data_IF_330342657714
#
_entry.id   IF_330342657714
#
_cell.length_a   1.000
_cell.length_b   1.000
_cell.length_c   1.000
_cell.angle_alpha   90.00
_cell.angle_beta   90.00
_cell.angle_gamma   90.00
#
_symmetry.space_group_name_H-M   'P 1'
#
loop_
_entity.id
_entity.type
_entity.pdbx_description
1 polymer ?
#
# COMPACT_ATOMS: atom_id res chain seq x y z
N UNK A 1 28.40 -17.14 4.04
CA UNK A 1 28.05 -17.89 5.08
C UNK A 1 28.11 -19.37 4.89
N UNK A 2 28.64 -20.23 5.75
CA UNK A 2 28.77 -21.80 5.68
C UNK A 2 27.33 -22.29 5.02
N UNK A 3 27.55 -23.17 4.48
CA UNK A 3 26.07 -23.87 3.75
C UNK A 3 25.70 -24.41 5.04
N UNK A 4 26.47 -25.30 5.56
CA UNK A 4 26.41 -26.43 6.79
C UNK A 4 24.90 -26.20 7.73
N UNK A 5 24.66 -24.89 7.67
CA UNK A 5 23.20 -24.59 8.33
C UNK A 5 22.02 -25.51 7.63
N UNK A 6 22.30 -25.52 6.34
CA UNK A 6 21.18 -25.87 5.78
C UNK A 6 21.35 -27.60 4.93
N UNK A 7 22.34 -28.39 5.49
CA UNK A 7 22.12 -29.54 5.24
C UNK A 7 20.74 -30.28 5.44
N UNK A 8 20.30 -30.26 6.73
CA UNK A 8 18.65 -30.93 6.64
C UNK A 8 17.54 -30.15 6.01
N UNK A 9 17.98 -29.09 5.16
CA UNK A 9 16.91 -28.42 4.78
C UNK A 9 16.40 -28.42 3.50
N UNK A 10 15.38 -29.49 3.51
CA UNK A 10 14.91 -29.89 2.07
C UNK A 10 14.00 -28.80 1.33
N UNK A 11 13.85 -27.80 1.65
CA UNK A 11 13.64 -26.22 0.96
C UNK A 11 14.40 -25.25 1.77
N UNK A 12 14.86 -24.43 0.35
CA UNK A 12 15.38 -23.26 0.89
C UNK A 12 15.32 -21.70 -0.16
N UNK A 13 14.74 -21.47 0.13
CA UNK A 13 13.80 -19.90 -0.59
C UNK A 13 14.67 -18.67 -0.18
N UNK A 14 15.37 -17.93 -1.01
CA UNK A 14 16.16 -16.80 -1.24
C UNK A 14 15.07 -15.49 -1.61
N UNK A 15 14.26 -15.06 -1.21
CA UNK A 15 13.79 -13.90 -1.40
C UNK A 15 14.25 -13.09 -2.77
N UNK A 16 15.71 -12.54 -2.47
CA UNK A 16 16.28 -12.08 -3.73
C UNK A 16 16.24 -12.92 -5.16
N UNK A 17 16.16 -14.50 -5.02
CA UNK A 17 16.32 -15.38 -6.10
C UNK A 17 15.06 -15.45 -7.18
N UNK A 18 14.57 -13.94 -7.69
CA UNK A 18 13.44 -14.16 -8.18
C UNK A 18 13.68 -13.66 -9.62
N UNK A 19 12.97 -14.14 -10.71
CA UNK A 19 12.71 -13.69 -12.21
C UNK A 19 11.75 -13.78 -12.97
N UNK A 20 11.15 -13.45 -13.60
CA UNK A 20 10.25 -13.59 -14.74
C UNK A 20 8.91 -14.27 -13.91
N UNK A 21 8.38 -14.01 -12.51
CA UNK A 21 7.12 -14.26 -11.74
C UNK A 21 7.39 -15.68 -11.36
N UNK A 22 8.51 -16.16 -11.15
CA UNK A 22 9.00 -17.06 -10.01
C UNK A 22 10.08 -16.64 -8.93
N UNK A 23 9.97 -17.06 -8.15
CA UNK A 23 11.07 -17.39 -6.64
C UNK A 23 11.40 -18.38 -6.78
N UNK A 24 12.85 -18.32 -7.02
CA UNK A 24 13.80 -19.79 -7.22
C UNK A 24 13.90 -20.10 -6.43
N UNK A 25 13.87 -21.69 -5.55
CA UNK A 25 14.55 -21.89 -4.70
C UNK A 25 16.49 -22.17 -4.76
N UNK A 26 17.17 -22.42 -3.42
CA UNK A 26 18.20 -22.61 -3.40
C UNK A 26 18.44 -24.16 -3.44
N UNK A 27 17.78 -25.15 -2.61
CA UNK A 27 17.87 -26.50 -2.27
C UNK A 27 16.37 -26.80 -2.62
N UNK A 28 15.92 -27.71 -3.42
CA UNK A 28 17.09 -28.66 -4.32
C UNK A 28 17.07 -27.66 -5.13
N UNK A 29 18.38 -28.18 -6.30
CA UNK A 29 18.70 -27.39 -7.41
C UNK A 29 18.55 -27.82 -8.45
N UNK A 30 16.93 -28.81 -8.47
CA UNK A 30 16.59 -29.23 -9.58
C UNK A 30 15.36 -28.56 -10.51
N UNK A 31 14.98 -27.26 -9.58
CA UNK A 31 13.84 -26.82 -9.79
C UNK A 31 12.99 -26.72 -9.01
N UNK A 32 12.50 -28.05 -8.23
CA UNK A 32 11.56 -28.95 -7.27
C UNK A 32 11.34 -27.85 -5.98
N UNK A 33 9.91 -26.50 -6.09
CA UNK A 33 10.07 -26.15 -4.96
C UNK A 33 10.07 -24.96 -5.59
N UNK A 34 10.05 -24.17 -6.37
CA UNK A 34 10.08 -23.11 -7.04
C UNK A 34 8.92 -22.34 -7.49
N UNK A 35 8.94 -21.57 -6.25
CA UNK A 35 7.61 -21.11 -6.64
C UNK A 35 7.02 -20.11 -7.51
N UNK A 36 6.21 -20.17 -8.27
CA UNK A 36 5.08 -19.45 -9.23
C UNK A 36 3.99 -18.57 -8.69
N UNK A 37 4.29 -17.69 -9.25
CA UNK A 37 3.80 -16.54 -8.85
C UNK A 37 2.70 -16.31 -9.86
N UNK A 38 1.21 -15.87 -9.45
CA UNK A 38 0.25 -15.83 -10.15
C UNK A 38 -0.97 -14.57 -10.02
N UNK A 39 -0.53 -13.59 -10.24
CA UNK A 39 -1.31 -12.37 -9.77
C UNK A 39 -1.91 -11.09 -10.82
N UNK A 40 -3.28 -11.13 -11.60
CA UNK A 40 -3.47 -10.52 -12.28
C UNK A 40 -3.72 -8.97 -11.81
N UNK A 41 -2.84 -8.33 -10.90
CA UNK A 41 -3.06 -7.03 -10.50
C UNK A 41 -1.63 -6.70 -9.98
N UNK A 42 -1.75 -5.23 -10.12
CA UNK A 42 -0.73 -4.91 -9.96
C UNK A 42 -0.72 -4.74 -8.37
N UNK A 43 0.58 -4.74 -7.70
CA UNK A 43 0.98 -4.89 -5.95
C UNK A 43 1.36 -3.26 -5.67
N UNK A 44 1.81 -2.97 -4.34
CA UNK A 44 2.62 -2.02 -4.65
C UNK A 44 3.84 -2.21 -3.34
N UNK A 45 4.82 -1.80 -2.80
CA UNK A 45 5.81 -2.59 -2.22
C UNK A 45 6.81 -1.82 -1.69
N UNK A 46 7.25 -1.44 -0.78
CA UNK A 46 8.75 0.04 -0.40
C UNK A 46 9.89 -0.38 -0.91
N UNK A 47 10.48 0.13 -1.47
CA UNK A 47 11.98 -0.55 -2.10
C UNK A 47 13.08 -0.14 -1.55
N UNK A 48 14.47 -0.32 -1.42
CA UNK A 48 15.66 -0.14 -1.12
C UNK A 48 15.93 1.52 -0.89
N UNK A 49 15.09 2.44 -0.87
CA UNK A 49 14.97 3.77 -1.09
C UNK A 49 14.06 4.35 0.14
N UNK A 50 13.29 3.34 0.50
CA UNK A 50 11.72 3.45 1.10
C UNK A 50 10.98 4.09 -0.02
N UNK A 51 10.43 4.44 -1.02
CA UNK A 51 9.73 4.84 -1.90
C UNK A 51 8.54 3.42 -2.04
N UNK A 52 7.63 4.06 -2.29
CA UNK A 52 6.61 2.74 -2.35
C UNK A 52 6.58 2.75 -3.92
N UNK A 53 6.14 1.16 -4.44
CA UNK A 53 6.56 1.60 -5.75
C UNK A 53 5.73 0.05 -6.58
N UNK A 54 5.64 0.42 -7.49
CA UNK A 54 4.23 -0.38 -8.13
C UNK A 54 5.02 -1.71 -9.03
N UNK A 55 4.56 -2.63 -8.52
CA UNK A 55 5.05 -3.74 -9.84
C UNK A 55 3.92 -4.63 -10.21
N UNK A 56 4.34 -4.69 -11.86
CA UNK A 56 3.54 -5.62 -12.64
C UNK A 56 3.18 -6.85 -11.99
N UNK A 57 2.02 -7.18 -13.00
CA UNK A 57 1.43 -8.61 -12.69
C UNK A 57 2.26 -9.26 -12.76
N UNK A 58 2.18 -10.79 -11.97
CA UNK A 58 3.23 -11.66 -11.70
C UNK A 58 4.35 -11.39 -11.35
N UNK A 59 4.77 -10.47 -10.73
CA UNK A 59 6.20 -10.12 -9.98
C UNK A 59 5.72 -10.22 -8.76
N UNK A 60 7.17 -11.25 -8.50
CA UNK A 60 7.14 -11.40 -6.75
C UNK A 60 7.48 -10.13 -6.31
N UNK A 61 6.78 -9.58 -4.84
CA UNK A 61 7.18 -8.72 -4.33
C UNK A 61 8.55 -8.69 -3.38
N UNK A 62 9.46 -7.95 -3.05
CA UNK A 62 10.66 -7.89 -2.15
C UNK A 62 9.84 -6.29 -1.85
N UNK A 63 9.73 -6.98 -0.10
CA UNK A 63 9.35 -5.62 0.55
C UNK A 63 10.46 -5.29 1.68
N UNK A 64 10.74 -4.19 1.75
CA UNK A 64 12.25 -3.86 2.41
C UNK A 64 11.39 -2.75 3.38
N UNK A 65 10.22 -2.48 3.72
CA UNK A 65 9.34 -1.98 5.25
C UNK A 65 10.05 -2.16 6.26
N UNK A 66 10.59 -3.37 6.32
CA UNK A 66 11.11 -3.83 7.85
C UNK A 66 12.77 -3.32 7.85
N UNK A 67 13.30 -3.30 6.87
CA UNK A 67 14.61 -2.81 6.93
C UNK A 67 15.66 -3.46 5.66
N UNK A 68 16.74 -3.20 6.11
CA UNK A 68 17.64 -3.50 4.16
C UNK A 68 17.57 -4.83 4.26
N UNK A 69 17.20 -6.53 4.86
CA UNK A 69 16.89 -7.69 4.20
C UNK A 69 15.12 -7.83 3.70
N UNK A 70 15.05 -7.69 2.45
CA UNK A 70 13.67 -8.11 2.30
C UNK A 70 13.29 -9.47 2.57
N UNK A 71 11.53 -9.07 2.42
CA UNK A 71 10.93 -10.28 2.32
C UNK A 71 10.01 -10.37 1.60
N UNK A 72 9.88 -11.53 1.24
CA UNK A 72 8.66 -11.88 -0.04
C UNK A 72 7.73 -11.42 0.33
N UNK A 73 6.49 -10.95 -0.45
CA UNK A 73 5.54 -10.02 0.63
C UNK A 73 4.33 -10.38 -0.68
N UNK A 74 3.77 -11.92 0.20
CA UNK A 74 2.29 -12.56 -0.61
C UNK A 74 1.44 -11.95 0.17
N UNK A 75 0.75 -10.97 -0.58
CA UNK A 75 -0.37 -10.50 -0.11
C UNK A 75 -1.81 -10.97 -0.80
N UNK A 76 -3.00 -11.36 0.42
CA UNK A 76 -3.90 -11.89 -0.28
C UNK A 76 -5.21 -10.99 -1.25
N UNK A 77 -5.71 -11.25 -2.17
CA UNK A 77 -6.57 -10.75 -3.26
C UNK A 77 -6.85 -9.65 -2.18
N UNK A 78 -6.60 -8.34 -2.65
CA UNK A 78 -7.49 -7.25 -2.56
C UNK A 78 -8.13 -6.12 -3.71
N UNK A 79 -8.86 -5.14 -3.68
CA UNK A 79 -9.70 -4.61 -4.81
C UNK A 79 -9.68 -3.16 -3.85
N UNK A 80 -8.64 -2.01 -4.45
CA UNK A 80 -9.36 -0.58 -3.76
C UNK A 80 -10.38 -0.25 -4.34
N UNK A 81 -11.89 0.32 -3.50
CA UNK A 81 -12.67 0.55 -3.86
C UNK A 81 -12.93 2.13 -4.23
N UNK A 82 -11.71 2.54 -3.21
CA UNK A 82 -11.76 4.21 -3.17
C UNK A 82 -10.90 4.41 -5.08
N UNK A 83 -12.53 5.59 -5.65
CA UNK A 83 -12.04 6.39 -6.99
C UNK A 83 -10.96 7.38 -6.60
N UNK A 84 -9.97 7.71 -7.69
CA UNK A 84 -9.11 8.43 -7.48
C UNK A 84 -8.40 8.51 -6.06
N UNK A 85 -8.38 7.19 -5.72
CA UNK A 85 -7.45 7.71 -4.44
C UNK A 85 -5.81 8.05 -4.01
N UNK A 86 -5.43 9.17 -5.37
CA UNK A 86 -4.46 9.64 -5.79
C UNK A 86 -4.56 10.81 -5.72
N UNK A 87 -5.89 11.86 -6.12
CA UNK A 87 -6.46 12.63 -6.84
C UNK A 87 -7.54 13.21 -5.96
N UNK A 88 -7.58 13.90 -5.04
CA UNK A 88 -8.38 14.45 -4.13
C UNK A 88 -9.67 15.94 -4.54
N UNK A 89 -8.80 15.84 -5.85
CA UNK A 89 -9.62 17.57 -6.47
C UNK A 89 -11.09 16.29 -7.58
N UNK A 90 -10.63 15.09 -7.61
CA UNK A 90 -11.42 14.70 -8.68
C UNK A 90 -12.55 13.51 -7.80
N UNK A 91 -13.54 13.56 -7.99
CA UNK A 91 -14.78 12.70 -7.24
C UNK A 91 -15.02 13.15 -5.93
N UNK A 92 -13.63 13.38 -5.21
CA UNK A 92 -13.80 13.84 -3.42
C UNK A 92 -14.64 15.30 -3.69
N UNK A 93 -15.71 15.24 -2.35
CA UNK A 93 -16.04 16.38 -1.85
C UNK A 93 -15.93 16.74 -0.61
N UNK A 94 -15.20 18.33 -0.68
CA UNK A 94 -14.83 19.00 -0.28
C UNK A 94 -15.87 19.77 1.01
N UNK A 95 -15.92 19.77 2.07
CA UNK A 95 -17.08 20.39 3.01
C UNK A 95 -16.46 21.38 3.64
N UNK A 96 -16.93 21.97 4.52
CA UNK A 96 -16.68 23.21 5.73
C UNK A 96 -15.38 23.88 5.65
N UNK A 97 -15.51 24.66 3.91
CA UNK A 97 -13.81 25.65 3.70
C UNK A 97 -12.78 24.83 4.00
N UNK A 98 -12.57 23.16 3.71
CA UNK A 98 -11.68 22.56 2.74
C UNK A 98 -11.48 22.35 1.66
N UNK A 99 -10.25 22.63 1.50
CA UNK A 99 -9.67 22.77 -0.20
C UNK A 99 -8.34 21.94 -0.29
N UNK A 100 -8.52 21.29 -1.70
CA UNK A 100 -7.19 20.58 -2.07
C UNK A 100 -6.55 21.48 -3.48
N UNK A 101 -5.34 21.09 -3.35
CA UNK A 101 -4.29 21.58 -4.04
C UNK A 101 -3.34 20.09 -4.91
N UNK A 102 -3.70 19.87 -5.94
CA UNK A 102 -2.99 18.93 -6.49
C UNK A 102 -1.84 18.61 -6.90
N UNK A 103 -1.23 17.54 -6.38
CA UNK A 103 0.61 17.38 -6.80
C UNK A 103 1.54 19.04 -6.44
N UNK A 104 1.14 18.71 -5.36
CA UNK A 104 1.71 19.78 -4.38
C UNK A 104 2.56 19.37 -3.27
N UNK A 105 3.14 18.20 -3.47
CA UNK A 105 4.11 17.34 -2.19
C UNK A 105 4.49 16.32 -2.73
N UNK A 106 5.32 16.21 -2.10
CA UNK A 106 6.30 14.47 -2.14
C UNK A 106 5.09 13.29 -1.65
N UNK A 107 4.47 12.39 -2.90
CA UNK A 107 4.07 11.22 -2.53
C UNK A 107 5.43 10.19 -1.42
N UNK A 108 4.81 9.56 -0.93
CA UNK A 108 4.93 8.32 -0.84
C UNK A 108 6.20 7.32 -2.08
N UNK A 109 5.54 7.48 -3.52
CA UNK A 109 6.46 7.20 -4.84
C UNK A 109 7.61 7.78 -4.59
N UNK A 110 8.41 8.91 -3.68
CA UNK A 110 8.83 9.58 -4.04
C UNK A 110 9.39 11.10 -5.52
N UNK A 111 7.77 11.40 -5.80
CA UNK A 111 7.51 11.88 -6.81
C UNK A 111 6.34 13.17 -6.12
N UNK A 112 6.52 14.50 -6.87
CA UNK A 112 5.73 15.29 -6.38
C UNK A 112 4.28 15.13 -6.80
N UNK A 113 3.85 14.03 -6.34
CA UNK A 113 2.30 13.64 -6.54
C UNK A 113 1.31 13.56 -5.73
N UNK A 114 1.08 14.27 -4.37
CA UNK A 114 0.66 14.06 -3.48
C UNK A 114 0.15 15.50 -3.29
N UNK A 115 -1.05 15.22 -2.83
CA UNK A 115 -2.37 16.16 -2.71
C UNK A 115 -2.16 16.96 -1.30
N UNK A 116 -2.25 18.53 -1.36
CA UNK A 116 -2.22 19.05 0.12
C UNK A 116 -3.74 19.53 0.06
N UNK A 117 -3.83 18.69 1.11
CA UNK A 117 -5.25 19.31 1.67
C UNK A 117 -5.44 20.45 2.79
N UNK A 118 -5.74 21.85 2.58
CA UNK A 118 -5.95 22.21 3.59
C UNK A 118 -7.32 22.42 4.14
N UNK A 119 -7.25 22.44 5.27
CA UNK A 119 -8.43 22.08 6.44
C UNK A 119 -9.10 23.64 7.09
N UNK A 120 -10.25 24.16 6.82
CA UNK A 120 -10.38 25.30 7.64
C UNK A 120 -10.70 25.04 9.14
N UNK A 121 -10.38 25.79 9.91
CA UNK A 121 -10.14 25.99 11.66
C UNK A 121 -11.51 25.30 12.32
N UNK A 122 -12.88 25.07 11.41
CA UNK A 122 -13.75 24.64 11.48
C UNK A 122 -13.97 23.13 11.74
N UNK A 123 -14.12 22.25 12.83
CA UNK A 123 -14.18 21.09 13.06
C UNK A 123 -14.79 20.28 12.31
N UNK A 124 -15.63 20.79 11.08
CA UNK A 124 -16.40 19.63 10.17
C UNK A 124 -15.46 19.96 9.20
N UNK A 125 -14.60 20.49 8.74
CA UNK A 125 -13.59 21.04 7.55
C UNK A 125 -13.24 19.12 7.09
N UNK A 126 -13.77 19.25 6.03
CA UNK A 126 -13.24 17.42 5.54
C UNK A 126 -13.31 17.01 4.17
N UNK A 127 -12.62 16.01 3.72
CA UNK A 127 -12.43 15.86 2.01
C UNK A 127 -13.29 14.34 2.21
N UNK A 128 -14.06 13.93 1.42
CA UNK A 128 -14.86 12.71 1.78
C UNK A 128 -14.97 12.03 0.29
N UNK A 129 -15.65 10.94 0.02
CA UNK A 129 -15.73 10.51 -0.71
C UNK A 129 -16.76 9.00 -0.29
N UNK A 130 -17.90 8.87 -1.09
CA UNK A 130 -18.77 8.37 -1.27
C UNK A 130 -18.56 6.89 -1.49
N UNK A 131 -18.87 5.90 -0.71
CA UNK A 131 -18.28 4.08 -1.35
C UNK A 131 -19.29 3.56 -1.01
N UNK A 132 -19.53 2.32 -2.60
CA UNK A 132 -20.26 1.30 -1.61
C UNK A 132 -20.21 0.02 -1.37
N UNK A 133 -20.46 -0.22 -0.09
CA UNK A 133 -19.71 -1.08 0.61
C UNK A 133 -20.92 -2.22 0.86
N UNK A 134 -20.49 -3.66 0.65
CA UNK A 134 -21.19 -4.80 0.65
C UNK A 134 -21.37 -5.48 1.87
N UNK A 135 -22.65 -5.33 2.31
CA UNK A 135 -22.86 -6.17 4.24
C UNK A 135 -22.03 -7.64 4.08
N UNK A 136 -21.38 -7.79 5.27
CA UNK A 136 -20.75 -9.33 5.88
C UNK A 136 -19.17 -9.07 4.84
N UNK A 137 -18.77 -7.84 4.56
CA UNK A 137 -17.48 -7.84 3.97
C UNK A 137 -16.55 -6.52 4.92
N UNK A 138 -15.25 -7.54 5.18
CA UNK A 138 -14.82 -7.09 5.85
C UNK A 138 -13.55 -5.84 4.96
N UNK A 139 -13.48 -4.66 5.43
CA UNK A 139 -12.67 -4.01 4.48
C UNK A 139 -11.77 -3.26 5.41
N UNK A 140 -10.65 -2.54 5.06
CA UNK A 140 -9.60 -1.70 5.61
C UNK A 140 -9.41 -0.52 5.04
N UNK A 141 -9.37 0.43 5.57
CA UNK A 141 -9.17 1.83 5.58
C UNK A 141 -8.13 2.26 5.80
N UNK A 142 -6.74 2.91 4.64
CA UNK A 142 -5.52 3.23 5.19
C UNK A 142 -5.31 4.76 4.06
N UNK A 143 -4.68 5.20 4.61
CA UNK A 143 -4.31 6.77 4.23
C UNK A 143 -2.60 6.98 4.34
N UNK A 144 -1.51 7.92 3.64
CA UNK A 144 -0.67 8.10 3.79
C UNK A 144 -0.71 9.41 3.72
N UNK A 145 -0.30 9.98 5.54
CA UNK A 145 -0.90 11.51 5.48
C UNK A 145 0.56 11.74 6.38
N UNK A 146 1.00 13.33 5.86
CA UNK A 146 1.85 14.22 6.20
C UNK A 146 1.53 15.48 6.76
N UNK A 147 1.92 16.02 7.90
CA UNK A 147 1.63 17.28 8.19
C UNK A 147 2.67 18.27 7.50
N UNK A 148 2.01 19.28 7.05
CA UNK A 148 2.43 20.15 6.20
C UNK A 148 3.40 21.43 6.78
N UNK A 149 2.42 21.83 7.52
CA UNK A 149 3.14 22.69 8.53
C UNK A 149 2.19 22.77 9.52
N UNK A 150 3.03 22.88 11.09
CA UNK A 150 2.48 23.43 12.24
C UNK A 150 2.28 21.74 12.91
N UNK A 151 0.92 21.14 13.90
CA UNK A 151 0.77 20.16 14.69
C UNK A 151 -0.84 20.29 14.56
N UNK A 152 -1.49 19.59 13.24
CA UNK A 152 -2.69 19.04 13.56
C UNK A 152 -3.40 17.73 13.69
N UNK A 153 -3.75 17.55 14.14
CA UNK A 153 -4.36 16.31 14.26
C UNK A 153 -5.47 16.20 12.90
N UNK A 154 -5.41 14.82 12.46
CA UNK A 154 -6.35 14.57 11.41
C UNK A 154 -7.20 13.06 11.55
N UNK A 155 -8.58 13.15 11.57
CA UNK A 155 -9.23 11.76 11.82
C UNK A 155 -9.09 11.52 10.64
N UNK A 156 -8.98 9.82 10.32
CA UNK A 156 -10.16 9.06 9.14
C UNK A 156 -11.43 8.09 9.73
N UNK A 157 -11.65 8.72 8.77
CA UNK A 157 -13.78 8.11 9.77
C UNK A 157 -14.68 7.28 8.04
N UNK A 158 -14.92 6.59 8.48
CA UNK A 158 -16.00 6.38 7.89
C UNK A 158 -17.19 6.43 8.16
N UNK A 159 -18.68 7.08 7.37
CA UNK A 159 -19.94 7.02 8.06
C UNK A 159 -20.53 6.18 6.93
N UNK A 160 -21.19 5.45 7.22
CA UNK A 160 -22.41 4.77 6.53
C UNK A 160 -24.13 5.37 7.38
N UNK A 161 -24.81 5.33 6.27
CA UNK A 161 -25.95 6.03 6.17
C UNK A 161 -26.56 6.12 7.30
N UNK A 162 -26.59 5.39 8.49
CA UNK A 162 -27.50 5.29 9.59
C UNK A 162 -27.01 5.78 10.79
N UNK A 163 -25.58 5.36 11.19
CA UNK A 163 -24.64 5.46 12.30
C UNK A 163 -23.61 6.63 12.44
N UNK A 164 -23.81 8.07 12.79
CA UNK A 164 -22.91 9.17 12.79
C UNK A 164 -21.51 8.37 13.85
N UNK A 165 -20.74 8.57 13.57
CA UNK A 165 -19.07 7.53 13.49
C UNK A 165 -19.11 7.39 14.98
N UNK A 166 -18.60 6.05 15.14
CA UNK A 166 -17.49 6.20 16.56
C UNK A 166 -16.29 6.23 16.11
N UNK A 167 -15.81 6.79 17.18
CA UNK A 167 -14.77 7.48 17.09
C UNK A 167 -13.86 6.58 17.61
#
# INVERSE_FOLDING_TARGET
>A
MPLDKYVDASLVLVPSGRKAGKAYNQIPTDGDGDLTLSRASIKTEVDTSGNVVSLADNVPGLDFSLGACPYLSLDPLSTNICLYSEDFSNTWATAAGATVATDTAVSPGGSDTADTITLDALVTSRVEQSITMSTSTVYTLSVWAKVATGTKDFRLAYKDGIVTGKQ
#
